data_IF_797654635212
#
_entry.id   IF_797654635212
#
_cell.length_a   1.000
_cell.length_b   1.000
_cell.length_c   1.000
_cell.angle_alpha   90.00
_cell.angle_beta   90.00
_cell.angle_gamma   90.00
#
_symmetry.space_group_name_H-M   'P 1'
#
loop_
_entity.id
_entity.type
_entity.pdbx_description
1 polymer ?
2 non-polymer ?
3 non-polymer ?
4 water ?
#
# COMPACT_ATOMS: atom_id res chain seq x y z
N UNK A 5 -18.31 -20.15 -10.83
CA UNK A 5 -17.58 -20.99 -9.89
C UNK A 5 -16.09 -21.01 -10.24
N UNK A 6 -15.79 -20.90 -11.53
CA UNK A 6 -14.40 -20.92 -11.98
C UNK A 6 -13.64 -19.71 -11.47
N UNK A 7 -14.32 -18.57 -11.28
CA UNK A 7 -13.65 -17.38 -10.77
C UNK A 7 -13.07 -17.64 -9.38
N UNK A 8 -13.67 -18.54 -8.62
CA UNK A 8 -13.25 -18.86 -7.25
C UNK A 8 -12.32 -20.07 -7.18
N UNK A 9 -11.64 -20.39 -8.29
CA UNK A 9 -10.87 -21.62 -8.38
C UNK A 9 -9.74 -21.70 -7.34
N UNK A 10 -9.17 -20.56 -6.96
CA UNK A 10 -8.08 -20.53 -5.98
C UNK A 10 -8.54 -20.26 -4.57
N UNK A 11 -9.85 -20.17 -4.34
CA UNK A 11 -10.38 -19.79 -3.03
C UNK A 11 -10.90 -21.02 -2.29
N UNK A 12 -10.90 -20.93 -0.97
CA UNK A 12 -11.55 -21.92 -0.12
C UNK A 12 -12.92 -21.38 0.27
N UNK A 13 -13.96 -22.20 0.07
CA UNK A 13 -15.30 -21.85 0.52
C UNK A 13 -15.43 -22.13 2.01
N UNK A 14 -15.81 -21.11 2.77
CA UNK A 14 -15.98 -21.20 4.21
C UNK A 14 -17.47 -21.34 4.53
N UNK A 15 -17.80 -22.23 5.47
CA UNK A 15 -19.20 -22.35 5.82
C UNK A 15 -19.61 -21.26 6.81
N UNK A 16 -20.81 -20.71 6.67
CA UNK A 16 -21.21 -19.60 7.55
C UNK A 16 -21.17 -19.93 9.04
N UNK A 17 -21.34 -21.21 9.41
CA UNK A 17 -21.31 -21.58 10.82
C UNK A 17 -19.95 -21.32 11.46
N UNK A 18 -18.91 -21.15 10.64
CA UNK A 18 -17.56 -20.91 11.15
C UNK A 18 -17.26 -19.44 11.39
N UNK A 19 -18.16 -18.53 11.03
CA UNK A 19 -17.91 -17.09 11.06
C UNK A 19 -18.79 -16.43 12.10
N UNK A 20 -18.20 -15.53 12.89
CA UNK A 20 -18.94 -14.67 13.80
C UNK A 20 -18.50 -13.23 13.56
N UNK A 21 -19.45 -12.37 13.19
CA UNK A 21 -19.17 -10.94 13.06
C UNK A 21 -19.36 -10.26 14.40
N UNK A 22 -18.50 -9.30 14.71
CA UNK A 22 -18.49 -8.68 16.03
C UNK A 22 -18.68 -7.17 16.01
N UNK A 23 -17.92 -6.45 15.18
CA UNK A 23 -17.97 -4.99 15.19
C UNK A 23 -17.76 -4.49 13.77
N UNK A 24 -18.48 -3.42 13.42
CA UNK A 24 -18.31 -2.80 12.12
C UNK A 24 -17.01 -2.00 12.11
N UNK A 25 -16.13 -2.30 11.15
CA UNK A 25 -14.85 -1.62 11.03
C UNK A 25 -14.73 -0.86 9.71
N UNK A 26 -15.79 -0.82 8.91
CA UNK A 26 -15.73 -0.09 7.66
C UNK A 26 -16.98 -0.35 6.85
N UNK A 27 -17.03 0.32 5.69
CA UNK A 27 -18.12 0.16 4.74
C UNK A 27 -17.56 -0.34 3.43
N UNK A 28 -18.12 -1.43 2.92
CA UNK A 28 -17.75 -1.95 1.62
C UNK A 28 -18.53 -1.26 0.51
N UNK A 29 -18.40 -1.81 -0.69
CA UNK A 29 -19.11 -1.26 -1.84
C UNK A 29 -20.62 -1.37 -1.67
N UNK A 30 -21.09 -2.55 -1.23
CA UNK A 30 -22.51 -2.78 -0.96
C UNK A 30 -22.60 -3.73 0.24
N UNK A 31 -22.22 -3.21 1.40
CA UNK A 31 -22.20 -3.98 2.62
C UNK A 31 -21.24 -3.33 3.58
N UNK A 32 -21.17 -3.91 4.76
CA UNK A 32 -20.24 -3.45 5.78
C UNK A 32 -19.04 -4.39 5.85
N UNK A 33 -17.99 -3.89 6.48
CA UNK A 33 -16.82 -4.69 6.83
C UNK A 33 -16.81 -4.84 8.34
N UNK A 34 -16.53 -6.05 8.80
CA UNK A 34 -16.59 -6.38 10.21
C UNK A 34 -15.26 -6.95 10.68
N UNK A 35 -14.93 -6.69 11.94
CA UNK A 35 -14.01 -7.55 12.65
C UNK A 35 -14.82 -8.73 13.18
N UNK A 36 -14.23 -9.92 13.09
CA UNK A 36 -14.89 -11.09 13.59
C UNK A 36 -13.91 -12.20 13.92
N UNK A 37 -14.46 -13.40 14.11
CA UNK A 37 -13.70 -14.59 14.46
C UNK A 37 -14.04 -15.72 13.50
N UNK A 38 -13.03 -16.52 13.17
CA UNK A 38 -13.18 -17.64 12.24
C UNK A 38 -12.76 -18.93 12.93
N UNK A 39 -13.63 -19.93 12.89
CA UNK A 39 -13.33 -21.24 13.53
C UNK A 39 -12.17 -21.92 12.79
N UNK A 45 -8.74 -21.12 19.91
CA UNK A 45 -8.56 -21.85 18.63
C UNK A 45 -9.07 -20.97 17.48
N UNK A 46 -9.95 -20.01 17.77
CA UNK A 46 -10.48 -19.13 16.75
C UNK A 46 -9.42 -18.16 16.26
N UNK A 47 -9.59 -17.69 15.04
CA UNK A 47 -8.66 -16.76 14.39
C UNK A 47 -9.38 -15.43 14.19
N UNK A 48 -8.78 -14.31 14.58
CA UNK A 48 -9.41 -13.01 14.27
C UNK A 48 -9.33 -12.76 12.77
N UNK A 49 -10.42 -12.22 12.22
CA UNK A 49 -10.51 -11.98 10.79
C UNK A 49 -11.22 -10.66 10.52
N UNK A 50 -11.01 -10.14 9.31
CA UNK A 50 -11.82 -9.07 8.76
C UNK A 50 -12.76 -9.66 7.72
N UNK A 51 -13.98 -9.14 7.67
CA UNK A 51 -15.07 -9.77 6.92
C UNK A 51 -15.80 -8.71 6.12
N UNK A 52 -15.69 -8.76 4.80
CA UNK A 52 -16.39 -7.84 3.91
C UNK A 52 -17.63 -8.54 3.37
N UNK A 53 -18.80 -7.93 3.56
CA UNK A 53 -20.06 -8.56 3.17
C UNK A 53 -20.66 -7.90 1.94
N UNK A 54 -21.42 -8.68 1.19
CA UNK A 54 -22.21 -8.17 0.07
C UNK A 54 -23.67 -8.40 0.44
N UNK A 55 -24.36 -7.32 0.77
CA UNK A 55 -25.66 -7.39 1.41
C UNK A 55 -26.79 -7.41 0.39
N UNK A 56 -27.97 -7.84 0.87
CA UNK A 56 -29.11 -8.05 -0.01
C UNK A 56 -29.41 -6.81 -0.83
N UNK A 57 -29.68 -7.03 -2.11
CA UNK A 57 -29.97 -5.95 -3.03
C UNK A 57 -28.82 -5.58 -3.93
N UNK A 58 -27.66 -6.22 -3.78
CA UNK A 58 -26.52 -5.87 -4.61
C UNK A 58 -26.86 -6.08 -6.08
N UNK A 59 -26.24 -5.27 -6.93
CA UNK A 59 -26.47 -5.34 -8.37
C UNK A 59 -25.61 -6.43 -9.00
N UNK A 60 -25.89 -6.70 -10.29
CA UNK A 60 -25.08 -7.64 -11.05
C UNK A 60 -23.62 -7.21 -11.09
N UNK A 61 -23.39 -5.91 -11.39
CA UNK A 61 -22.01 -5.42 -11.44
C UNK A 61 -21.32 -5.57 -10.09
N UNK A 62 -22.04 -5.30 -9.00
CA UNK A 62 -21.44 -5.47 -7.68
C UNK A 62 -21.07 -6.91 -7.39
N UNK A 63 -21.92 -7.85 -7.80
CA UNK A 63 -21.60 -9.26 -7.59
C UNK A 63 -20.39 -9.69 -8.41
N UNK A 64 -20.31 -9.24 -9.67
CA UNK A 64 -19.15 -9.57 -10.51
C UNK A 64 -17.88 -9.03 -9.88
N UNK A 65 -17.90 -7.76 -9.45
CA UNK A 65 -16.73 -7.16 -8.83
C UNK A 65 -16.38 -7.85 -7.51
N UNK A 66 -17.39 -8.21 -6.72
CA UNK A 66 -17.15 -8.81 -5.41
C UNK A 66 -16.53 -10.19 -5.56
N UNK A 67 -17.13 -11.05 -6.38
CA UNK A 67 -16.57 -12.38 -6.58
C UNK A 67 -15.25 -12.31 -7.33
N UNK A 68 -15.09 -11.32 -8.21
CA UNK A 68 -13.80 -11.14 -8.87
C UNK A 68 -12.70 -10.76 -7.90
N UNK A 69 -13.03 -9.89 -6.93
CA UNK A 69 -12.09 -9.57 -5.86
C UNK A 69 -11.73 -10.81 -5.07
N UNK A 70 -12.74 -11.58 -4.64
CA UNK A 70 -12.46 -12.82 -3.92
C UNK A 70 -11.58 -13.76 -4.74
N UNK A 71 -11.85 -13.85 -6.04
CA UNK A 71 -11.10 -14.77 -6.89
C UNK A 71 -9.64 -14.38 -7.03
N UNK A 72 -9.35 -13.10 -7.24
CA UNK A 72 -7.95 -12.69 -7.37
C UNK A 72 -7.22 -12.78 -6.04
N UNK A 73 -7.90 -12.51 -4.94
CA UNK A 73 -7.24 -12.62 -3.63
C UNK A 73 -6.91 -14.07 -3.31
N UNK A 74 -7.77 -15.00 -3.73
CA UNK A 74 -7.44 -16.40 -3.59
C UNK A 74 -6.25 -16.79 -4.46
N UNK A 75 -6.19 -16.24 -5.66
CA UNK A 75 -5.08 -16.50 -6.56
C UNK A 75 -3.76 -16.01 -5.97
N UNK A 76 -3.76 -14.83 -5.36
CA UNK A 76 -2.51 -14.29 -4.85
C UNK A 76 -2.03 -15.13 -3.67
N UNK A 77 -0.76 -15.51 -3.70
CA UNK A 77 -0.16 -16.27 -2.61
C UNK A 77 1.26 -15.72 -2.47
N UNK A 78 1.38 -14.75 -1.60
CA UNK A 78 2.69 -14.07 -1.44
C UNK A 78 2.82 -13.52 -0.02
N UNK A 79 4.04 -13.56 0.50
CA UNK A 79 4.35 -13.09 1.86
C UNK A 79 3.91 -11.65 2.09
N UNK A 80 3.90 -10.82 1.06
CA UNK A 80 3.65 -9.39 1.19
C UNK A 80 2.32 -8.98 0.57
N UNK A 81 1.38 -9.92 0.46
CA UNK A 81 0.02 -9.64 0.02
C UNK A 81 -0.92 -10.17 1.09
N UNK A 82 -1.93 -9.37 1.47
CA UNK A 82 -2.89 -9.78 2.49
C UNK A 82 -3.43 -11.18 2.21
N UNK A 83 -3.53 -11.98 3.25
CA UNK A 83 -3.98 -13.37 3.13
C UNK A 83 -5.50 -13.48 3.12
N UNK A 84 -6.04 -14.14 2.10
CA UNK A 84 -7.45 -14.51 2.06
C UNK A 84 -7.65 -15.83 2.80
N UNK A 85 -8.45 -15.80 3.86
CA UNK A 85 -8.82 -17.04 4.52
C UNK A 85 -9.82 -17.82 3.69
N UNK A 86 -10.79 -17.15 3.09
CA UNK A 86 -11.74 -17.82 2.25
C UNK A 86 -12.90 -16.90 1.92
N UNK A 87 -13.91 -17.51 1.30
CA UNK A 87 -15.06 -16.78 0.79
C UNK A 87 -16.32 -17.56 1.15
N UNK A 88 -17.41 -16.83 1.37
CA UNK A 88 -18.75 -17.38 1.42
C UNK A 88 -19.46 -16.88 0.18
N UNK A 89 -19.66 -17.79 -0.78
CA UNK A 89 -20.38 -17.47 -2.00
C UNK A 89 -21.69 -18.24 -2.13
N UNK A 90 -21.86 -19.35 -1.41
CA UNK A 90 -23.01 -20.21 -1.55
C UNK A 90 -24.18 -19.81 -0.66
N UNK A 91 -23.98 -18.83 0.21
CA UNK A 91 -25.02 -18.37 1.13
C UNK A 91 -25.01 -16.86 1.15
N UNK A 92 -26.12 -16.29 1.60
CA UNK A 92 -26.27 -14.85 1.69
C UNK A 92 -26.30 -14.42 3.16
N UNK A 93 -25.61 -13.33 3.51
CA UNK A 93 -24.81 -12.49 2.61
C UNK A 93 -23.49 -13.14 2.23
N UNK A 94 -22.99 -12.82 1.04
CA UNK A 94 -21.68 -13.31 0.64
C UNK A 94 -20.60 -12.53 1.37
N UNK A 95 -19.44 -13.17 1.55
CA UNK A 95 -18.39 -12.63 2.41
C UNK A 95 -17.01 -12.92 1.84
N UNK A 96 -16.11 -11.95 1.97
CA UNK A 96 -14.67 -12.13 1.76
C UNK A 96 -14.00 -12.02 3.12
N UNK A 97 -13.21 -13.03 3.48
CA UNK A 97 -12.66 -13.14 4.83
C UNK A 97 -11.14 -13.18 4.74
N UNK A 98 -10.49 -12.20 5.37
CA UNK A 98 -9.04 -12.08 5.35
C UNK A 98 -8.48 -12.17 6.77
N UNK A 99 -7.16 -12.34 6.83
CA UNK A 99 -6.46 -12.21 8.11
C UNK A 99 -6.68 -10.82 8.69
N UNK A 100 -6.44 -10.71 9.99
CA UNK A 100 -6.59 -9.46 10.73
C UNK A 100 -5.26 -9.16 11.44
N UNK A 101 -4.86 -7.89 11.42
CA UNK A 101 -3.58 -7.46 12.01
C UNK A 101 -3.86 -6.51 13.16
N UNK A 102 -3.37 -6.88 14.35
CA UNK A 102 -3.48 -5.99 15.50
C UNK A 102 -2.81 -4.65 15.25
N UNK A 103 -1.67 -4.65 14.54
CA UNK A 103 -0.96 -3.40 14.31
C UNK A 103 -1.64 -2.49 13.29
N UNK A 104 -2.52 -3.04 12.46
CA UNK A 104 -3.33 -2.20 11.59
C UNK A 104 -2.59 -1.64 10.39
N UNK A 105 -3.09 -0.51 9.91
CA UNK A 105 -2.60 0.11 8.68
C UNK A 105 -1.29 0.85 8.91
N UNK A 106 -0.43 0.81 7.90
CA UNK A 106 0.94 1.31 8.01
C UNK A 106 0.99 2.81 8.27
N UNK A 107 0.11 3.61 7.63
CA UNK A 107 0.18 5.06 7.81
C UNK A 107 -0.05 5.44 9.27
N UNK A 108 -1.13 4.94 9.87
CA UNK A 108 -1.41 5.23 11.27
C UNK A 108 -0.34 4.63 12.19
N UNK A 109 0.11 3.42 11.87
CA UNK A 109 1.15 2.73 12.63
C UNK A 109 2.40 3.58 12.74
N UNK A 110 2.91 4.07 11.60
CA UNK A 110 4.14 4.86 11.64
C UNK A 110 3.93 6.17 12.40
N UNK A 111 2.77 6.82 12.21
CA UNK A 111 2.52 8.09 12.88
C UNK A 111 2.47 7.92 14.39
N UNK A 112 2.08 6.74 14.86
CA UNK A 112 2.00 6.44 16.28
C UNK A 112 3.29 5.88 16.84
N UNK A 113 4.31 5.70 16.01
CA UNK A 113 5.59 5.12 16.43
C UNK A 113 6.76 5.95 15.91
N UNK A 114 6.59 7.27 15.92
CA UNK A 114 7.54 8.17 15.28
C UNK A 114 8.94 7.98 15.87
N UNK A 115 9.90 7.72 14.99
CA UNK A 115 11.28 7.56 15.39
C UNK A 115 11.63 6.27 16.10
N UNK A 116 10.74 5.28 16.14
CA UNK A 116 11.00 4.09 16.95
C UNK A 116 11.77 2.99 16.23
N UNK A 117 12.05 3.12 14.93
CA UNK A 117 12.65 2.03 14.18
C UNK A 117 14.01 2.42 13.63
N UNK A 118 14.81 1.41 13.31
CA UNK A 118 16.09 1.66 12.68
C UNK A 118 15.88 1.89 11.19
N UNK A 119 16.89 2.51 10.57
CA UNK A 119 16.87 2.68 9.12
C UNK A 119 16.72 1.32 8.44
N UNK A 120 17.42 0.30 8.93
CA UNK A 120 17.32 -1.01 8.32
C UNK A 120 15.91 -1.58 8.42
N UNK A 121 15.24 -1.38 9.56
CA UNK A 121 13.85 -1.82 9.68
C UNK A 121 12.96 -1.11 8.67
N UNK A 122 13.11 0.22 8.54
CA UNK A 122 12.29 0.96 7.61
C UNK A 122 12.50 0.48 6.17
N UNK A 123 13.76 0.30 5.77
CA UNK A 123 14.07 -0.14 4.42
C UNK A 123 13.57 -1.57 4.20
N UNK A 124 13.64 -2.40 5.24
CA UNK A 124 13.07 -3.73 5.15
C UNK A 124 11.58 -3.72 4.88
N UNK A 125 10.86 -2.78 5.50
CA UNK A 125 9.43 -2.65 5.19
C UNK A 125 9.22 -2.34 3.71
N UNK A 126 10.04 -1.42 3.17
CA UNK A 126 9.92 -1.05 1.77
C UNK A 126 10.25 -2.21 0.85
N UNK A 127 11.26 -3.03 1.20
CA UNK A 127 11.57 -4.18 0.37
C UNK A 127 10.37 -5.13 0.30
N UNK A 128 9.70 -5.33 1.44
CA UNK A 128 8.54 -6.20 1.47
C UNK A 128 7.40 -5.68 0.60
N UNK A 129 7.09 -4.39 0.75
CA UNK A 129 6.05 -3.77 -0.08
C UNK A 129 6.42 -3.92 -1.55
N UNK A 130 7.68 -3.64 -1.90
CA UNK A 130 8.12 -3.75 -3.28
C UNK A 130 7.98 -5.16 -3.80
N UNK A 131 8.29 -6.17 -2.98
CA UNK A 131 8.15 -7.56 -3.41
C UNK A 131 6.69 -7.91 -3.66
N UNK A 132 5.79 -7.45 -2.80
CA UNK A 132 4.38 -7.68 -3.07
C UNK A 132 3.93 -7.00 -4.35
N UNK A 133 4.39 -5.77 -4.59
CA UNK A 133 4.01 -5.06 -5.81
C UNK A 133 4.61 -5.69 -7.05
N UNK A 134 5.86 -6.18 -6.97
CA UNK A 134 6.43 -6.90 -8.10
C UNK A 134 5.57 -8.12 -8.45
N UNK A 135 5.10 -8.83 -7.43
CA UNK A 135 4.23 -9.98 -7.64
C UNK A 135 2.93 -9.56 -8.32
N UNK A 136 2.28 -8.52 -7.80
CA UNK A 136 1.02 -8.07 -8.40
C UNK A 136 1.22 -7.66 -9.86
N UNK A 137 2.26 -6.87 -10.13
CA UNK A 137 2.50 -6.40 -11.49
C UNK A 137 2.77 -7.59 -12.42
N UNK A 138 3.56 -8.56 -11.95
CA UNK A 138 3.85 -9.76 -12.74
C UNK A 138 2.60 -10.57 -13.03
N UNK A 139 1.68 -10.62 -12.07
CA UNK A 139 0.40 -11.28 -12.23
C UNK A 139 -0.57 -10.45 -13.08
N UNK A 140 -0.12 -9.32 -13.60
CA UNK A 140 -0.93 -8.43 -14.44
C UNK A 140 -2.07 -7.77 -13.67
N UNK A 141 -1.82 -7.44 -12.41
CA UNK A 141 -2.78 -6.71 -11.59
C UNK A 141 -2.24 -5.31 -11.29
N UNK A 142 -3.00 -4.29 -11.68
CA UNK A 142 -2.66 -2.91 -11.40
C UNK A 142 -3.43 -2.47 -10.17
N UNK A 143 -2.72 -1.99 -9.17
CA UNK A 143 -3.37 -1.69 -7.87
C UNK A 143 -4.25 -0.44 -7.93
N UNK A 144 -3.69 0.64 -8.44
CA UNK A 144 -4.35 1.94 -8.63
C UNK A 144 -4.51 2.79 -7.37
N UNK A 145 -4.28 2.22 -6.19
CA UNK A 145 -4.44 2.98 -4.95
C UNK A 145 -3.36 2.62 -3.94
N UNK A 146 -2.12 2.50 -4.39
CA UNK A 146 -1.04 2.12 -3.49
C UNK A 146 -0.67 3.32 -2.63
N UNK A 147 -0.72 3.15 -1.32
CA UNK A 147 -0.52 4.20 -0.32
C UNK A 147 -0.35 3.49 1.01
N UNK A 148 0.33 4.12 1.95
CA UNK A 148 0.54 3.47 3.24
C UNK A 148 -0.78 3.07 3.90
N UNK A 149 -1.85 3.82 3.65
CA UNK A 149 -3.14 3.48 4.26
C UNK A 149 -3.68 2.15 3.76
N UNK A 150 -3.17 1.63 2.65
CA UNK A 150 -3.60 0.35 2.11
C UNK A 150 -2.60 -0.78 2.36
N UNK A 151 -1.73 -0.62 3.35
CA UNK A 151 -0.74 -1.64 3.68
C UNK A 151 -0.93 -2.00 5.14
N UNK A 152 -1.02 -3.31 5.43
CA UNK A 152 -1.17 -3.78 6.79
C UNK A 152 0.18 -4.24 7.33
N UNK A 153 0.38 -4.14 8.65
CA UNK A 153 1.63 -4.52 9.29
C UNK A 153 1.35 -5.61 10.32
N UNK A 154 2.04 -6.75 10.21
CA UNK A 154 1.85 -7.81 11.18
C UNK A 154 2.83 -7.67 12.35
N UNK A 155 2.76 -8.61 13.29
CA UNK A 155 3.59 -8.56 14.48
C UNK A 155 5.04 -8.95 14.25
N UNK A 156 5.41 -9.31 13.02
CA UNK A 156 6.81 -9.45 12.62
C UNK A 156 7.31 -8.27 11.80
N UNK A 157 6.55 -7.18 11.75
CA UNK A 157 6.85 -6.00 10.93
C UNK A 157 6.75 -6.26 9.43
N UNK A 158 6.12 -7.38 9.05
CA UNK A 158 5.94 -7.67 7.63
C UNK A 158 4.77 -6.85 7.11
N UNK A 159 5.00 -6.18 5.99
CA UNK A 159 4.00 -5.33 5.36
C UNK A 159 3.26 -6.11 4.29
N UNK A 160 1.94 -6.01 4.28
CA UNK A 160 1.10 -6.74 3.33
C UNK A 160 0.25 -5.76 2.54
N UNK A 161 0.46 -5.76 1.22
CA UNK A 161 -0.34 -4.92 0.34
C UNK A 161 -1.78 -5.40 0.38
N UNK A 162 -2.70 -4.45 0.50
CA UNK A 162 -4.13 -4.70 0.59
C UNK A 162 -4.82 -3.61 -0.22
N UNK A 163 -6.15 -3.64 -0.26
CA UNK A 163 -6.91 -2.55 -0.87
C UNK A 163 -8.23 -2.44 -0.12
N UNK A 164 -8.37 -1.39 0.68
CA UNK A 164 -9.56 -1.16 1.48
C UNK A 164 -10.56 -0.25 0.77
N UNK A 165 -10.36 -0.01 -0.52
CA UNK A 165 -11.17 0.97 -1.22
C UNK A 165 -10.74 2.39 -0.91
N UNK A 166 -11.33 3.34 -1.62
CA UNK A 166 -10.95 4.73 -1.44
C UNK A 166 -11.36 5.22 -0.05
N UNK A 167 -10.60 6.15 0.51
CA UNK A 167 -10.84 6.72 1.86
C UNK A 167 -12.13 7.54 1.86
N UNK A 186 -7.05 9.86 -4.64
CA UNK A 186 -5.73 10.04 -4.01
C UNK A 186 -4.73 10.76 -4.92
N UNK A 187 -5.05 12.02 -5.24
CA UNK A 187 -4.24 12.78 -6.19
C UNK A 187 -2.76 12.72 -5.85
N UNK A 188 -2.41 12.96 -4.58
CA UNK A 188 -0.99 13.11 -4.28
C UNK A 188 -0.21 11.80 -4.26
N UNK A 189 -0.88 10.67 -4.42
CA UNK A 189 -0.20 9.39 -4.62
C UNK A 189 -0.17 8.96 -6.09
N UNK A 190 -0.81 9.70 -7.00
CA UNK A 190 -1.13 9.18 -8.33
C UNK A 190 -0.22 9.79 -9.40
N UNK A 191 0.24 8.95 -10.32
CA UNK A 191 1.13 9.41 -11.38
C UNK A 191 0.43 10.39 -12.32
N UNK A 192 1.18 11.29 -12.94
CA UNK A 192 0.55 12.30 -13.82
C UNK A 192 -0.31 11.71 -14.92
N UNK A 193 0.11 10.62 -15.56
CA UNK A 193 -0.67 10.08 -16.66
C UNK A 193 -1.97 9.44 -16.18
N UNK A 194 -1.99 8.94 -14.94
CA UNK A 194 -3.21 8.39 -14.38
C UNK A 194 -4.20 9.50 -14.05
N UNK A 195 -3.70 10.61 -13.51
CA UNK A 195 -4.55 11.78 -13.27
C UNK A 195 -5.05 12.36 -14.59
N UNK A 196 -4.12 12.58 -15.53
CA UNK A 196 -4.47 13.36 -16.73
C UNK A 196 -5.40 12.60 -17.66
N UNK A 197 -5.15 11.30 -17.87
CA UNK A 197 -5.95 10.57 -18.85
C UNK A 197 -6.31 9.15 -18.45
N UNK A 198 -6.25 8.83 -17.16
CA UNK A 198 -6.74 7.57 -16.61
C UNK A 198 -5.89 6.38 -17.06
N UNK A 199 -4.61 6.63 -17.32
CA UNK A 199 -3.70 5.54 -17.71
C UNK A 199 -3.09 4.96 -16.44
N UNK A 200 -3.74 3.93 -15.91
CA UNK A 200 -3.27 3.22 -14.73
C UNK A 200 -2.54 1.96 -15.19
N UNK A 201 -1.27 1.84 -14.81
CA UNK A 201 -0.46 0.68 -15.16
C UNK A 201 0.48 0.38 -13.99
N UNK A 202 1.26 -0.69 -14.11
CA UNK A 202 2.25 -0.93 -13.07
C UNK A 202 3.26 0.22 -12.96
N UNK A 203 3.45 1.00 -14.02
CA UNK A 203 4.34 2.15 -13.93
C UNK A 203 3.73 3.31 -13.16
N UNK A 204 2.40 3.47 -13.19
CA UNK A 204 1.79 4.44 -12.29
C UNK A 204 1.81 3.93 -10.86
N UNK A 205 1.69 2.61 -10.65
CA UNK A 205 1.91 2.05 -9.32
C UNK A 205 3.32 2.32 -8.82
N UNK A 206 4.32 2.34 -9.73
CA UNK A 206 5.69 2.67 -9.31
C UNK A 206 5.78 4.08 -8.75
N UNK A 207 5.11 5.05 -9.41
CA UNK A 207 5.05 6.41 -8.88
C UNK A 207 4.48 6.39 -7.46
N UNK A 208 3.35 5.71 -7.28
CA UNK A 208 2.74 5.59 -5.96
C UNK A 208 3.72 4.97 -4.97
N UNK A 209 4.45 3.92 -5.40
CA UNK A 209 5.44 3.30 -4.52
C UNK A 209 6.49 4.30 -4.05
N UNK A 210 6.96 5.18 -4.94
CA UNK A 210 7.87 6.22 -4.49
C UNK A 210 7.28 7.11 -3.41
N UNK A 211 5.99 7.45 -3.55
CA UNK A 211 5.32 8.19 -2.48
C UNK A 211 5.29 7.37 -1.19
N UNK A 212 5.02 6.08 -1.29
CA UNK A 212 5.02 5.22 -0.10
C UNK A 212 6.41 5.19 0.54
N UNK A 213 7.47 5.14 -0.28
CA UNK A 213 8.82 5.23 0.28
C UNK A 213 8.97 6.49 1.13
N UNK A 214 8.47 7.62 0.63
CA UNK A 214 8.57 8.87 1.36
C UNK A 214 7.71 8.83 2.63
N UNK A 215 6.52 8.22 2.55
CA UNK A 215 5.70 8.06 3.74
C UNK A 215 6.43 7.24 4.81
N UNK A 216 7.05 6.14 4.41
CA UNK A 216 7.74 5.28 5.39
C UNK A 216 8.91 6.03 6.03
N UNK A 217 9.75 6.66 5.20
CA UNK A 217 10.96 7.31 5.72
C UNK A 217 10.67 8.54 6.56
N UNK A 218 9.46 9.13 6.46
CA UNK A 218 9.06 10.26 7.27
C UNK A 218 8.16 9.86 8.43
N UNK A 219 7.92 8.56 8.63
CA UNK A 219 6.99 8.10 9.66
C UNK A 219 5.58 8.63 9.43
N UNK A 220 5.15 8.61 8.18
CA UNK A 220 3.77 8.91 7.90
C UNK A 220 3.43 10.38 7.73
N UNK A 221 4.37 11.18 7.29
CA UNK A 221 4.03 12.56 7.00
C UNK A 221 3.11 12.64 5.80
N UNK A 222 2.30 13.70 5.77
CA UNK A 222 1.38 13.88 4.66
C UNK A 222 2.16 14.34 3.43
N UNK A 223 2.11 13.61 2.32
CA UNK A 223 2.82 14.05 1.12
C UNK A 223 2.42 15.46 0.72
N UNK A 224 3.41 16.32 0.53
CA UNK A 224 3.24 17.71 0.11
C UNK A 224 2.60 18.58 1.18
N UNK A 225 2.48 18.09 2.41
CA UNK A 225 1.99 18.87 3.57
C UNK A 225 0.65 19.52 3.21
N UNK A 226 0.50 20.82 3.39
CA UNK A 226 -0.79 21.47 3.27
C UNK A 226 -1.15 21.89 1.84
N UNK A 227 -0.31 21.58 0.85
CA UNK A 227 -0.67 21.94 -0.51
C UNK A 227 -1.99 21.29 -0.89
N UNK A 228 -2.83 22.05 -1.59
CA UNK A 228 -4.08 21.50 -2.10
C UNK A 228 -3.79 20.53 -3.26
N UNK A 229 -4.81 19.77 -3.64
CA UNK A 229 -4.65 18.85 -4.77
C UNK A 229 -4.20 19.58 -6.03
N UNK A 230 -4.79 20.74 -6.32
CA UNK A 230 -4.40 21.48 -7.52
C UNK A 230 -2.97 21.98 -7.40
N UNK A 231 -2.57 22.45 -6.21
CA UNK A 231 -1.22 22.93 -6.02
C UNK A 231 -0.20 21.80 -6.17
N UNK A 232 -0.55 20.58 -5.72
CA UNK A 232 0.33 19.43 -5.92
C UNK A 232 0.53 19.15 -7.41
N UNK A 233 -0.56 19.08 -8.15
CA UNK A 233 -0.45 18.80 -9.58
C UNK A 233 0.34 19.89 -10.31
N UNK A 234 0.11 21.16 -9.95
CA UNK A 234 0.87 22.24 -10.58
C UNK A 234 2.35 22.15 -10.24
N UNK A 235 2.68 21.86 -8.97
CA UNK A 235 4.07 21.72 -8.58
C UNK A 235 4.74 20.58 -9.35
N UNK A 236 4.08 19.44 -9.46
CA UNK A 236 4.64 18.30 -10.18
C UNK A 236 4.85 18.66 -11.64
N UNK A 237 3.87 19.32 -12.25
CA UNK A 237 4.01 19.73 -13.65
C UNK A 237 5.13 20.75 -13.83
N UNK A 238 5.36 21.62 -12.84
CA UNK A 238 6.44 22.60 -12.89
C UNK A 238 7.81 21.97 -12.65
N UNK A 239 7.88 20.69 -12.25
CA UNK A 239 9.14 20.00 -12.04
C UNK A 239 9.56 19.83 -10.59
N UNK A 240 8.81 20.35 -9.64
CA UNK A 240 9.15 20.16 -8.23
C UNK A 240 8.85 18.73 -7.81
N UNK A 241 9.60 18.27 -6.81
CA UNK A 241 9.41 16.94 -6.23
C UNK A 241 9.60 17.04 -4.73
N UNK A 242 9.04 16.06 -4.02
CA UNK A 242 9.17 16.04 -2.57
C UNK A 242 10.65 16.08 -2.18
N UNK A 243 11.00 16.83 -1.14
CA UNK A 243 12.39 16.90 -0.69
C UNK A 243 12.74 15.67 0.15
N UNK A 244 14.01 15.55 0.45
CA UNK A 244 14.45 14.36 1.22
C UNK A 244 13.90 14.37 2.65
N UNK A 245 13.42 13.23 3.10
CA UNK A 245 13.12 13.10 4.53
C UNK A 245 14.38 13.32 5.36
N UNK A 246 14.16 13.62 6.64
CA UNK A 246 15.27 13.73 7.58
C UNK A 246 15.97 12.39 7.73
N UNK A 247 17.30 12.44 7.83
CA UNK A 247 18.13 11.26 8.11
C UNK A 247 17.88 10.09 7.16
N UNK A 248 17.69 10.41 5.87
CA UNK A 248 17.33 9.41 4.88
C UNK A 248 18.57 8.95 4.15
N UNK A 249 18.79 7.64 4.00
CA UNK A 249 19.91 7.18 3.15
C UNK A 249 19.84 7.77 1.75
N UNK A 250 21.00 8.21 1.27
CA UNK A 250 21.11 8.77 -0.08
C UNK A 250 20.53 7.83 -1.12
N UNK A 251 20.86 6.53 -1.03
CA UNK A 251 20.39 5.57 -2.03
C UNK A 251 18.86 5.48 -2.05
N UNK A 252 18.23 5.59 -0.88
CA UNK A 252 16.78 5.50 -0.78
C UNK A 252 16.11 6.72 -1.43
N UNK A 253 16.64 7.93 -1.17
CA UNK A 253 16.08 9.11 -1.83
C UNK A 253 16.29 9.07 -3.34
N UNK A 254 17.48 8.64 -3.78
CA UNK A 254 17.71 8.47 -5.21
C UNK A 254 16.67 7.57 -5.85
N UNK A 255 16.35 6.46 -5.19
CA UNK A 255 15.39 5.51 -5.73
C UNK A 255 13.99 6.11 -5.80
N UNK A 256 13.54 6.75 -4.72
CA UNK A 256 12.19 7.31 -4.77
C UNK A 256 12.09 8.41 -5.83
N UNK A 257 13.16 9.19 -6.01
CA UNK A 257 13.16 10.24 -7.03
C UNK A 257 12.98 9.66 -8.42
N UNK A 258 13.59 8.50 -8.69
CA UNK A 258 13.45 7.92 -10.02
C UNK A 258 12.06 7.32 -10.25
N UNK A 259 11.34 6.97 -9.18
CA UNK A 259 9.95 6.58 -9.31
C UNK A 259 9.07 7.74 -9.76
N UNK A 260 9.53 8.98 -9.61
CA UNK A 260 8.73 10.17 -9.93
C UNK A 260 9.15 10.82 -11.24
N UNK A 261 9.71 10.06 -12.16
CA UNK A 261 10.02 10.63 -13.45
C UNK A 261 8.73 10.85 -14.23
N UNK A 262 8.61 12.04 -14.83
CA UNK A 262 7.42 12.36 -15.60
C UNK A 262 7.18 11.33 -16.70
N UNK A 263 8.25 10.93 -17.39
CA UNK A 263 8.15 9.97 -18.49
C UNK A 263 8.02 8.57 -17.91
N UNK A 264 6.86 7.96 -18.11
CA UNK A 264 6.53 6.67 -17.53
C UNK A 264 7.57 5.61 -17.86
N UNK A 265 8.09 5.64 -19.08
CA UNK A 265 9.03 4.61 -19.52
C UNK A 265 10.37 4.70 -18.83
N UNK A 266 10.69 5.83 -18.20
CA UNK A 266 11.98 6.01 -17.55
C UNK A 266 11.97 5.53 -16.10
N UNK A 267 10.80 5.26 -15.53
CA UNK A 267 10.73 4.81 -14.15
C UNK A 267 11.28 3.39 -14.01
N UNK A 268 11.82 3.04 -12.85
CA UNK A 268 12.25 1.65 -12.65
C UNK A 268 11.03 0.75 -12.72
N UNK A 269 11.24 -0.51 -13.11
CA UNK A 269 10.20 -1.50 -12.92
C UNK A 269 10.27 -2.02 -11.48
N UNK A 270 9.21 -2.70 -11.04
CA UNK A 270 9.26 -3.24 -9.68
C UNK A 270 10.40 -4.24 -9.50
N UNK A 271 10.78 -4.97 -10.54
CA UNK A 271 11.93 -5.86 -10.42
C UNK A 271 13.20 -5.08 -10.08
N UNK A 272 13.37 -3.90 -10.68
CA UNK A 272 14.54 -3.09 -10.37
C UNK A 272 14.49 -2.61 -8.93
N UNK A 273 13.31 -2.19 -8.48
CA UNK A 273 13.14 -1.68 -7.13
C UNK A 273 13.48 -2.77 -6.10
N UNK A 274 12.90 -3.96 -6.26
CA UNK A 274 13.16 -5.07 -5.33
C UNK A 274 14.65 -5.39 -5.30
N UNK A 275 15.28 -5.45 -6.47
CA UNK A 275 16.70 -5.81 -6.55
C UNK A 275 17.55 -4.79 -5.81
N UNK A 276 17.29 -3.50 -6.02
CA UNK A 276 18.07 -2.46 -5.36
C UNK A 276 17.87 -2.52 -3.84
N UNK A 277 16.61 -2.61 -3.39
CA UNK A 277 16.36 -2.63 -1.95
C UNK A 277 17.00 -3.85 -1.30
N UNK A 278 16.94 -5.00 -1.98
CA UNK A 278 17.56 -6.21 -1.44
C UNK A 278 19.07 -6.04 -1.32
N UNK A 279 19.69 -5.47 -2.35
CA UNK A 279 21.14 -5.30 -2.33
C UNK A 279 21.58 -4.31 -1.26
N UNK A 280 20.81 -3.24 -1.07
CA UNK A 280 21.14 -2.27 -0.03
C UNK A 280 21.05 -2.88 1.36
N UNK A 281 20.00 -3.68 1.61
CA UNK A 281 19.84 -4.33 2.91
C UNK A 281 20.97 -5.34 3.13
N UNK A 282 21.35 -6.08 2.11
CA UNK A 282 22.34 -7.13 2.27
C UNK A 282 23.75 -6.59 2.39
N UNK A 283 23.98 -5.34 1.96
CA UNK A 283 25.23 -4.61 2.16
C UNK A 283 24.89 -3.36 2.96
N UNK A 284 24.60 -3.52 4.25
CA UNK A 284 23.94 -2.45 5.01
C UNK A 284 24.77 -1.19 5.19
N UNK A 285 26.09 -1.26 5.04
CA UNK A 285 26.89 -0.04 5.06
C UNK A 285 26.46 0.92 3.96
N UNK A 286 25.88 0.41 2.88
CA UNK A 286 25.39 1.27 1.81
C UNK A 286 24.34 2.27 2.28
N UNK A 287 23.66 1.99 3.38
CA UNK A 287 22.60 2.85 3.89
C UNK A 287 23.12 3.91 4.86
N UNK A 288 24.41 3.88 5.19
CA UNK A 288 24.96 4.84 6.15
C UNK A 288 25.22 6.20 5.53
N UNK A 289 25.34 6.28 4.21
CA UNK A 289 25.52 7.57 3.54
C UNK A 289 24.16 8.24 3.44
N UNK A 290 24.01 9.42 4.04
CA UNK A 290 22.72 10.09 4.12
C UNK A 290 22.62 11.24 3.14
N UNK A 291 21.43 11.44 2.59
CA UNK A 291 21.18 12.62 1.79
C UNK A 291 21.12 13.86 2.67
N UNK A 292 21.63 14.97 2.13
CA UNK A 292 21.46 16.26 2.78
C UNK A 292 19.99 16.56 2.99
N UNK A 293 19.67 17.14 4.14
CA UNK A 293 18.32 17.60 4.46
C UNK A 293 18.29 19.12 4.40
N UNK A 294 17.28 19.68 3.71
CA UNK A 294 17.17 21.13 3.58
C UNK A 294 16.35 21.68 4.73
N UNK A 295 16.94 22.40 5.67
CA UNK A 295 16.16 22.90 6.81
C UNK A 295 15.21 24.01 6.38
N UNK A 296 14.01 23.97 6.92
CA UNK A 296 13.05 25.06 6.73
C UNK A 296 13.26 26.17 7.71
N UNK A 297 13.98 25.90 8.79
CA UNK A 297 14.05 26.76 9.95
C UNK A 297 15.50 26.83 10.39
N UNK A 298 15.97 28.04 10.68
CA UNK A 298 17.34 28.27 11.10
C UNK A 298 17.36 28.54 12.59
N UNK A 299 18.20 27.81 13.31
CA UNK A 299 18.41 28.05 14.73
C UNK A 299 19.89 28.37 14.92
N UNK A 300 20.17 29.61 15.24
CA UNK A 300 21.57 30.07 15.47
C UNK A 300 21.88 29.99 16.97
N UNK A 301 22.94 29.32 17.33
CA UNK A 301 23.39 29.16 18.70
C UNK A 301 24.91 29.20 18.71
N UNK A 302 25.52 29.57 19.85
CA UNK A 302 26.98 29.65 19.95
C UNK A 302 27.64 28.28 20.16
X LIG B 1 -3.90 -6.78 -4.24
X LIG B 1 -4.35 -6.71 -3.21
X LIG B 1 -3.94 -5.77 -2.68
X LIG B 1 -4.18 -7.49 -2.69
X LIG B 1 -5.80 -6.52 -3.29
X LIG B 1 -6.63 -6.64 -2.16
X LIG B 1 -6.44 -6.19 -4.50
X LIG B 1 -7.80 -5.96 -4.56
X LIG B 1 -8.58 -6.10 -3.42
X LIG B 1 -8.02 -6.43 -2.18
X LIG B 1 -8.88 -6.58 -1.11
X LIG B 1 -8.54 -6.41 0.20
X LIG B 1 -7.41 -6.10 0.52
X LIG B 1 -9.47 -6.76 1.23
X LIG B 1 -9.10 -6.60 2.57
X LIG B 1 -10.71 -7.34 0.97
X LIG B 1 -11.54 -7.70 2.04
X LIG B 1 -11.19 -7.53 3.37
X LIG B 1 -12.04 -7.93 4.42
X LIG B 1 -9.94 -6.95 3.62
X LIG B 1 -9.55 -6.81 4.90
X LIG B 1 -9.72 -5.68 5.60
X LIG B 1 -10.52 -4.75 5.13
X LIG B 1 -9.05 -5.49 6.83
X LIG B 1 -8.16 -6.35 7.46
X LIG B 1 -7.55 -6.05 8.69
X LIG B 1 -7.87 -4.86 9.28
X LIG B 1 -8.72 -4.01 8.69
X LIG B 1 -9.32 -4.30 7.47
X LIG B 1 -10.14 -3.43 6.93
X LIG B 1 -10.76 -3.63 5.79
X LIG B 1 -11.63 -2.74 5.17
X LIG B 1 -12.00 -1.61 5.81
X LIG B 1 -12.86 -0.72 5.18
X LIG B 1 -13.35 -0.95 3.91
X LIG B 1 -12.95 -2.12 3.26
X LIG B 1 -12.09 -3.01 3.91
X LIG C 1 23.72 -1.27 -4.65
X LIG C 1 24.08 -0.87 -5.98
X LIG C 1 24.97 -1.71 -3.89
X LIG C 1 24.59 -2.26 -2.63
#
# INVERSE_FOLDING_TARGET
>A
GDPNQAVLKFTTEIHPSCVTRQKVIGAGEFGEVYKGMLKTSSGKKEVPVAIKTLKAGYTEKQRVDFLGEAGIMGQFSHHNIIRLEGVISKYKPMMIITEYMENGALDKFLREKDGEFSVLQLVGMLRGIAAGMKYLANMNYVHRDLAARNILVNSNLVCKVSDFGLSRVLEDDPEATYTTSGGKIPIRWTAPEAISYRKFTSASDVWSFGIVMWEVMTYGERPYWELSNHEVMKAINDGFRLPTPMDCPSAIYQLMMQCWQQERARRPKFADIVSILDKLIRAPDSLKTLADFDPRVSIRLPSTSG
>B hetero
1 G0H FBI CBH FBJ FBK CAM CAL CAN CAO CAP CAK NAJ CAH OAI CAE CAD CAF CAA CAB CAG CAC NBB C6 N1 C5 CAZ CAY CAX CAW C4 N3 C2 CBA CBC CBD CBE NBF CBG
>C hetero
1 EDO C1 O1 C2 O2
#
